data_IF_304770771644
#
_entry.id   IF_304770771644
#
_cell.length_a   1.000
_cell.length_b   1.000
_cell.length_c   1.000
_cell.angle_alpha   90.00
_cell.angle_beta   90.00
_cell.angle_gamma   90.00
#
_symmetry.space_group_name_H-M   'P 1'
#
loop_
_entity.id
_entity.type
_entity.pdbx_description
1 polymer ?
#
# COMPACT_ATOMS: atom_id res chain seq x y z
N UNK A 1 18.55 -2.70 13.60
CA UNK A 1 17.60 -3.53 14.11
C UNK A 1 17.00 -4.30 13.12
N UNK A 2 16.81 -5.93 13.00
CA UNK A 2 16.00 -6.29 12.40
C UNK A 2 14.98 -6.67 12.65
N UNK A 3 13.79 -6.43 11.71
CA UNK A 3 12.32 -6.58 12.31
C UNK A 3 12.13 -7.83 11.58
N UNK A 4 11.85 -8.85 12.34
CA UNK A 4 11.27 -10.33 12.82
C UNK A 4 10.08 -10.39 12.29
N UNK A 5 9.87 -10.15 10.97
CA UNK A 5 8.14 -9.78 10.34
C UNK A 5 8.69 -10.63 8.52
N UNK A 6 9.71 -11.13 8.85
CA UNK A 6 9.66 -12.27 7.52
C UNK A 6 9.85 -13.49 7.56
N UNK A 7 8.53 -14.09 7.96
CA UNK A 7 7.95 -15.25 8.40
C UNK A 7 8.94 -16.34 7.33
N UNK A 8 8.79 -15.85 5.80
CA UNK A 8 10.03 -15.99 4.66
C UNK A 8 11.02 -15.25 4.98
N UNK A 9 12.24 -15.92 4.85
CA UNK A 9 13.11 -14.85 4.24
C UNK A 9 12.85 -14.63 2.61
N UNK A 10 11.98 -14.31 2.25
CA UNK A 10 11.85 -13.68 0.69
C UNK A 10 11.35 -12.30 0.70
N UNK A 11 12.57 -11.74 0.07
CA UNK A 11 12.78 -10.22 0.02
C UNK A 11 11.19 -9.53 -0.51
N UNK A 12 10.54 -10.66 -0.56
CA UNK A 12 9.00 -9.66 -1.45
C UNK A 12 8.45 -8.69 -0.95
N UNK A 13 8.21 -8.59 0.51
CA UNK A 13 8.21 -7.31 1.19
C UNK A 13 8.44 -5.91 0.82
N UNK A 14 10.19 -5.93 0.86
CA UNK A 14 10.88 -5.12 -0.08
C UNK A 14 11.12 -4.44 -1.52
N UNK A 15 10.65 -6.04 -2.07
CA UNK A 15 10.61 -6.44 -3.72
C UNK A 15 9.38 -5.12 -3.66
N UNK A 16 8.38 -5.71 -2.57
CA UNK A 16 6.74 -4.42 -3.53
C UNK A 16 6.65 -2.88 -2.99
N UNK A 17 7.84 -3.07 -1.75
CA UNK A 17 7.95 -1.32 -1.41
C UNK A 17 8.79 -0.42 -2.37
N UNK A 18 9.42 -1.32 -3.08
CA UNK A 18 10.34 -0.59 -3.92
C UNK A 18 9.83 -0.64 -5.03
N UNK A 19 8.92 -1.65 -5.65
CA UNK A 19 7.65 -1.03 -6.14
C UNK A 19 7.13 0.28 -6.28
N UNK A 20 6.50 0.16 -5.07
CA UNK A 20 5.48 1.83 -4.72
C UNK A 20 6.21 2.50 -4.56
N UNK A 21 7.22 2.89 -4.77
CA UNK A 21 8.31 4.21 -4.33
C UNK A 21 8.20 4.46 -6.01
N UNK A 22 9.03 3.63 -6.63
CA UNK A 22 9.29 3.82 -8.51
C UNK A 22 7.67 4.00 -8.66
N UNK A 23 6.57 3.29 -8.81
CA UNK A 23 5.42 3.73 -8.95
C UNK A 23 4.63 4.91 -8.45
N UNK A 24 4.84 4.97 -7.47
CA UNK A 24 4.36 6.80 -6.60
C UNK A 24 5.29 7.70 -7.74
N UNK A 25 6.70 7.39 -7.89
CA UNK A 25 7.55 8.50 -8.35
C UNK A 25 7.08 8.97 -9.64
N UNK A 26 6.97 10.25 -10.32
CA UNK A 26 6.21 11.21 -11.09
C UNK A 26 4.86 10.87 -11.48
N UNK A 27 4.05 10.76 -10.56
CA UNK A 27 2.63 10.47 -10.49
C UNK A 27 1.79 11.48 -9.52
N UNK A 28 0.86 12.36 -10.10
CA UNK A 28 0.02 13.17 -9.45
C UNK A 28 -0.75 12.49 -9.14
N UNK A 29 -1.19 11.51 -7.50
CA UNK A 29 -2.16 10.90 -7.35
C UNK A 29 -2.94 11.77 -6.37
N UNK A 30 -4.19 11.83 -6.71
CA UNK A 30 -5.56 13.04 -5.54
C UNK A 30 -5.85 11.62 -4.33
N UNK A 31 -5.63 10.51 -4.38
CA UNK A 31 -6.12 9.64 -3.43
C UNK A 31 -5.24 8.73 -3.56
N UNK A 32 -4.52 8.16 -2.00
CA UNK A 32 -3.85 6.88 -2.07
C UNK A 32 -4.68 6.29 -1.00
N UNK A 33 -4.99 5.03 -1.88
CA UNK A 33 -5.03 3.94 -1.02
C UNK A 33 -3.77 2.95 -0.43
N UNK A 34 -4.03 2.86 0.85
CA UNK A 34 -2.77 1.52 1.30
C UNK A 34 -3.50 0.62 2.33
N UNK A 35 -2.77 -0.48 2.04
CA UNK A 35 -3.74 -1.10 2.89
C UNK A 35 -3.19 -2.34 2.69
N UNK A 36 -4.26 -3.88 3.15
CA UNK A 36 -3.71 -5.39 3.19
C UNK A 36 -4.52 -5.93 1.58
N UNK A 37 -4.57 -6.96 1.94
CA UNK A 37 -4.93 -7.97 0.58
C UNK A 37 -6.72 -7.53 0.25
N UNK A 38 -7.41 -6.70 0.74
CA UNK A 38 -8.54 -5.81 0.43
C UNK A 38 -7.98 -4.57 -0.50
N UNK A 39 -6.82 -4.06 -0.23
CA UNK A 39 -6.93 -2.89 -1.47
C UNK A 39 -6.30 -3.71 -2.38
N UNK A 40 -5.47 -4.53 -2.30
CA UNK A 40 -5.20 -4.96 -3.83
C UNK A 40 -5.89 -5.80 -4.45
N UNK A 41 -6.91 -6.67 -3.96
CA UNK A 41 -8.35 -6.99 -4.53
C UNK A 41 -9.19 -5.77 -4.62
N UNK A 42 -9.27 -5.14 -3.96
CA UNK A 42 -10.18 -3.37 -5.02
C UNK A 42 -10.04 -2.96 -5.90
N UNK A 43 -8.04 -2.70 -5.98
CA UNK A 43 -7.61 -2.46 -7.78
C UNK A 43 -7.95 -3.23 -8.23
N UNK A 44 -7.98 -4.29 -8.32
CA UNK A 44 -8.33 -5.51 -8.94
C UNK A 44 -10.47 -5.60 -9.70
N UNK A 45 -10.68 -5.10 -8.84
CA UNK A 45 -12.35 -5.23 -8.98
C UNK A 45 -12.83 -3.94 -10.07
N UNK A 46 -13.72 -4.42 -10.29
CA UNK A 46 -14.65 -4.03 -11.59
C UNK A 46 -14.67 -2.52 -11.17
N UNK A 47 -15.60 -2.36 -9.79
CA UNK A 47 -15.99 -1.24 -9.36
C UNK A 47 -14.52 -0.16 -9.26
N UNK A 48 -13.30 -0.41 -8.85
CA UNK A 48 -11.77 0.33 -8.91
C UNK A 48 -11.97 1.19 -10.36
N UNK A 49 -11.81 0.19 -11.27
CA UNK A 49 -11.71 0.23 -12.90
C UNK A 49 -12.83 1.15 -13.36
N UNK A 50 -13.82 1.30 -12.77
CA UNK A 50 -14.79 1.94 -13.40
C UNK A 50 -14.84 3.25 -12.43
N UNK A 51 -14.88 3.54 -11.77
CA UNK A 51 -15.06 4.51 -11.02
C UNK A 51 -13.99 4.88 -10.30
N UNK A 52 -12.77 4.73 -9.64
CA UNK A 52 -11.79 5.07 -9.43
C UNK A 52 -10.61 5.41 -9.97
N UNK A 53 -10.02 4.52 -11.05
CA UNK A 53 -9.37 4.81 -12.12
C UNK A 53 -8.55 5.80 -12.92
N UNK A 54 -10.36 6.32 -13.34
CA UNK A 54 -10.41 7.83 -13.85
C UNK A 54 -9.87 9.01 -12.72
N UNK A 55 -10.11 8.45 -11.41
CA UNK A 55 -9.98 10.17 -10.46
C UNK A 55 -8.16 10.04 -9.66
N UNK A 56 -7.26 9.54 -10.67
CA UNK A 56 -6.14 9.47 -10.68
C UNK A 56 -5.40 8.54 -8.98
N UNK A 57 -6.14 7.90 -8.37
CA UNK A 57 -5.83 7.07 -7.27
C UNK A 57 -4.64 5.99 -7.46
N UNK A 58 -4.15 5.92 -6.54
CA UNK A 58 -2.92 4.97 -6.18
C UNK A 58 -3.71 3.80 -5.46
N UNK A 59 -3.46 2.86 -5.50
CA UNK A 59 -3.39 1.50 -4.26
C UNK A 59 -2.40 0.80 -4.04
N UNK A 60 -1.80 0.64 -2.89
CA UNK A 60 -0.82 0.15 -2.50
C UNK A 60 -1.50 -0.90 -1.57
N UNK A 61 -2.08 -1.90 -2.17
CA UNK A 61 -2.23 -3.01 -1.07
C UNK A 61 -1.26 -4.36 -1.16
N UNK A 62 -0.89 -4.46 0.04
CA UNK A 62 -0.12 -5.52 0.36
C UNK A 62 -0.37 -6.77 1.00
N UNK A 63 -0.23 -7.84 -0.07
CA UNK A 63 -1.03 -9.31 0.57
C UNK A 63 0.03 -9.98 1.74
N UNK A 64 -0.56 -10.17 2.91
CA UNK A 64 -0.33 -10.56 4.05
C UNK A 64 0.29 -9.70 5.27
N UNK A 65 0.12 -7.78 4.75
CA UNK A 65 0.82 -7.14 5.72
C UNK A 65 -0.21 -7.31 6.60
N UNK A 66 0.46 -6.39 8.11
CA UNK A 66 -0.43 -6.41 9.26
C UNK A 66 -0.22 -4.86 9.53
N UNK A 67 -1.15 -4.21 9.67
CA UNK A 67 -1.39 -2.68 10.49
C UNK A 67 0.03 -2.42 10.72
N UNK A 68 0.67 -3.08 11.76
CA UNK A 68 2.07 -2.13 11.86
C UNK A 68 2.88 -1.85 10.91
N UNK A 69 3.05 -3.12 9.75
CA UNK A 69 3.79 -3.14 8.20
C UNK A 69 3.86 -1.69 7.82
N UNK A 70 2.12 -1.66 7.61
CA UNK A 70 1.81 -0.19 7.47
C UNK A 70 2.13 1.13 7.50
N UNK A 71 2.64 1.52 8.94
CA UNK A 71 2.99 2.33 9.55
C UNK A 71 4.67 2.68 8.99
N UNK A 72 5.51 1.18 8.82
CA UNK A 72 6.96 1.20 8.13
C UNK A 72 6.58 1.90 6.84
N UNK A 73 5.71 1.00 6.09
CA UNK A 73 5.70 2.16 4.71
C UNK A 73 5.00 3.24 4.65
N UNK A 74 4.56 3.77 5.69
CA UNK A 74 3.78 5.18 5.63
C UNK A 74 5.38 6.25 6.18
N UNK A 75 6.47 5.79 6.74
CA UNK A 75 7.47 6.20 7.34
C UNK A 75 8.60 5.77 6.50
N UNK A 76 8.70 5.49 5.84
CA UNK A 76 9.31 4.77 4.52
C UNK A 76 9.22 5.48 3.11
N UNK A 77 9.35 6.43 2.71
CA UNK A 77 9.25 7.47 1.57
C UNK A 77 8.16 7.15 0.38
N UNK A 78 7.28 6.00 0.87
CA UNK A 78 6.53 5.78 -0.26
C UNK A 78 5.68 7.23 -0.21
N UNK A 79 5.45 8.22 0.35
CA UNK A 79 4.92 9.18 0.28
C UNK A 79 6.27 10.50 -0.08
N UNK A 80 7.08 9.78 -0.64
CA UNK A 80 8.05 11.33 -0.80
C UNK A 80 7.97 11.36 -2.36
N UNK A 81 7.14 12.38 -2.94
CA UNK A 81 7.05 13.05 -4.61
C UNK A 81 5.61 12.38 -4.23
N UNK A 82 4.41 11.93 -4.08
CA UNK A 82 3.43 11.79 -3.78
C UNK A 82 2.80 13.37 -2.80
N UNK A 83 1.76 14.02 -3.46
CA UNK A 83 1.04 15.21 -2.53
C UNK A 83 -0.60 14.68 -2.34
N UNK A 84 -0.79 12.96 -1.97
CA UNK A 84 -2.51 13.08 -1.79
C UNK A 84 -3.21 14.00 -0.86
N UNK A 85 -4.19 14.25 -1.41
CA UNK A 85 -5.23 15.08 -0.88
C UNK A 85 -5.92 13.83 0.74
N UNK A 86 -6.00 12.89 -0.13
CA UNK A 86 -6.91 11.60 0.76
C UNK A 86 -5.76 10.93 0.87
N UNK A 87 -5.80 10.09 2.40
CA UNK A 87 -5.36 9.03 2.49
C UNK A 87 -6.02 7.76 3.17
N UNK A 88 -6.50 6.60 2.70
CA UNK A 88 -7.59 5.85 2.73
C UNK A 88 -6.72 4.00 3.20
N UNK A 89 -6.63 4.20 4.77
CA UNK A 89 -6.14 2.35 4.77
C UNK A 89 -6.97 2.33 5.44
N UNK A 90 -7.13 0.76 4.66
CA UNK A 90 -8.23 -0.24 5.31
C UNK A 90 -7.23 -1.72 5.75
N UNK A 91 -7.54 -1.92 7.01
CA UNK A 91 -7.02 -3.32 7.34
C UNK A 91 -7.76 -3.47 8.22
N UNK A 92 -8.04 -5.21 8.10
CA UNK A 92 -8.83 -5.94 9.00
C UNK A 92 -8.08 -6.68 10.13
N UNK A 93 -6.81 -7.17 9.99
CA UNK A 93 -5.94 -7.35 10.86
C UNK A 93 -5.95 -6.85 11.98
N UNK A 94 -6.36 -6.38 12.87
CA UNK A 94 -6.44 -6.60 14.25
C UNK A 94 -6.74 -7.23 14.77
N UNK A 95 -6.30 -8.90 14.89
CA UNK A 95 -6.49 -9.89 15.86
C UNK A 95 -4.95 -10.18 16.63
N UNK A 96 -4.97 -8.76 17.67
CA UNK A 96 -3.78 -9.78 18.56
C UNK A 96 -4.29 -11.26 19.30
N UNK A 97 -3.98 -11.98 19.24
CA UNK A 97 -4.01 -13.46 20.11
C UNK A 97 -2.96 -13.76 20.60
#
# INVERSE_FOLDING_TARGET
MQNNDDIFEDRRRADLHEWFVSEAKGKEADVLFIGDDHIALFEQSFVYREHFAPLHCLCFGALGDRISDLRWRLENKVLEGLNPKMLCSAGYRCFDG
#
